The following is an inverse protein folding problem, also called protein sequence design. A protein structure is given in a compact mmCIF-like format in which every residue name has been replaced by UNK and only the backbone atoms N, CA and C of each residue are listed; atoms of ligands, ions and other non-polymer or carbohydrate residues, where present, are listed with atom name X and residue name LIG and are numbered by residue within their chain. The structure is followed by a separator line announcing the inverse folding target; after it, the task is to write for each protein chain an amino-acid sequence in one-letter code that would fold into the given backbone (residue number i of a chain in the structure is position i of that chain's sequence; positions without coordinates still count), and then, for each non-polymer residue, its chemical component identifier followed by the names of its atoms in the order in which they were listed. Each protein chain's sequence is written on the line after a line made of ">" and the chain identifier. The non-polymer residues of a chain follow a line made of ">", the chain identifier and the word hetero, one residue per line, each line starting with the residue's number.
data_IF_491271428888
#
_entry.id   IF_491271428888
#
_cell.length_a   1.000
_cell.length_b   1.000
_cell.length_c   1.000
_cell.angle_alpha   90.00
_cell.angle_beta   90.00
_cell.angle_gamma   90.00
#
_symmetry.space_group_name_H-M   'P 1'
#
loop_
_entity.id
_entity.type
_entity.pdbx_description
1 polymer ?
#
# COMPACT_ATOMS: atom_id res chain seq x y z
N UNK A 1 24.48 25.58 -12.60
CA UNK A 1 23.49 26.58 -13.16
C UNK A 1 22.30 25.83 -12.69
N UNK A 2 21.40 25.90 -11.51
CA UNK A 2 20.62 25.48 -10.60
C UNK A 2 19.19 26.66 -10.46
N UNK A 3 19.86 27.73 -10.74
CA UNK A 3 18.70 29.12 -11.37
C UNK A 3 17.69 29.61 -12.09
N UNK A 4 18.10 28.78 -13.28
CA UNK A 4 17.50 28.54 -14.07
C UNK A 4 16.28 28.45 -14.88
N UNK A 5 15.66 28.16 -13.71
CA UNK A 5 14.27 27.31 -13.80
C UNK A 5 13.29 28.60 -13.09
N UNK A 6 12.40 28.60 -13.41
CA UNK A 6 11.20 29.53 -12.79
C UNK A 6 11.09 28.65 -11.36
N UNK A 7 10.92 27.73 -10.82
CA UNK A 7 10.64 27.00 -9.63
C UNK A 7 12.06 27.12 -8.87
N UNK A 8 13.27 27.65 -9.40
CA UNK A 8 14.20 27.89 -8.01
C UNK A 8 14.10 29.09 -7.25
N UNK A 9 13.11 29.92 -7.08
CA UNK A 9 12.75 30.82 -6.76
C UNK A 9 11.10 31.35 -6.09
N UNK A 10 10.68 30.29 -6.06
CA UNK A 10 8.98 30.46 -5.68
C UNK A 10 8.49 28.97 -5.02
N UNK A 11 9.15 28.39 -4.92
CA UNK A 11 8.69 27.15 -3.98
C UNK A 11 8.16 27.23 -3.06
N UNK A 12 6.57 26.47 -3.05
CA UNK A 12 6.03 26.41 -1.89
C UNK A 12 6.71 25.46 -1.13
N UNK A 13 5.71 25.57 0.46
CA UNK A 13 6.74 24.00 1.02
C UNK A 13 5.11 23.77 1.57
N UNK A 14 4.65 22.47 2.41
CA UNK A 14 3.98 22.02 3.01
C UNK A 14 4.45 21.47 4.61
N UNK A 15 4.39 22.08 5.48
CA UNK A 15 4.91 20.94 6.90
C UNK A 15 3.62 20.99 7.68
N UNK A 16 3.93 20.15 8.45
CA UNK A 16 2.14 19.14 9.22
C UNK A 16 3.23 19.59 10.64
N UNK A 17 1.93 20.33 11.51
CA UNK A 17 2.47 20.17 13.16
C UNK A 17 2.63 18.67 13.73
N UNK A 18 2.12 17.78 13.14
CA UNK A 18 2.29 16.19 13.70
C UNK A 18 2.91 15.12 12.76
N UNK A 19 4.34 15.32 12.38
CA UNK A 19 4.98 14.67 11.13
C UNK A 19 5.07 13.43 11.50
N UNK A 20 4.64 12.78 13.12
CA UNK A 20 4.52 11.15 13.15
C UNK A 20 2.79 10.79 12.81
N UNK A 21 1.85 11.87 12.24
CA UNK A 21 1.11 11.53 11.89
C UNK A 21 0.49 11.52 10.28
N UNK A 22 1.56 12.59 9.60
CA UNK A 22 1.35 12.86 8.37
C UNK A 22 2.70 13.84 7.82
N UNK A 23 3.19 13.35 6.65
CA UNK A 23 3.81 14.58 5.56
C UNK A 23 2.99 14.99 4.66
N UNK A 24 3.46 15.72 4.22
CA UNK A 24 3.24 16.58 3.09
C UNK A 24 4.23 17.37 2.25
N UNK A 25 3.92 16.95 0.61
CA UNK A 25 4.75 17.98 -0.05
C UNK A 25 4.00 18.29 -1.43
N UNK A 26 4.31 19.52 -1.82
CA UNK A 26 3.91 20.93 -2.62
C UNK A 26 4.26 20.36 -4.20
N UNK A 27 2.39 19.92 -4.69
CA UNK A 27 2.79 20.06 -6.54
C UNK A 27 2.66 20.91 -6.63
N UNK A 28 2.74 21.28 -8.09
CA UNK A 28 1.82 22.54 -8.84
C UNK A 28 0.71 22.57 -9.09
N UNK A 29 0.56 24.16 -8.78
CA UNK A 29 -1.30 24.39 -8.30
C UNK A 29 -1.52 24.30 -7.04
N UNK A 30 -0.46 24.18 -5.95
CA UNK A 30 -0.56 24.37 -4.68
C UNK A 30 -1.21 25.68 -4.01
N UNK A 31 -2.01 25.74 -3.55
CA UNK A 31 -1.64 27.80 -2.67
C UNK A 31 -1.56 27.65 -1.09
N UNK A 32 -1.14 29.43 -0.95
CA UNK A 32 -0.87 29.76 0.10
C UNK A 32 -2.08 29.05 0.88
N UNK A 33 -2.19 29.01 2.45
CA UNK A 33 -2.82 28.46 3.57
C UNK A 33 -2.86 27.42 4.71
N UNK A 34 -3.43 27.13 5.66
CA UNK A 34 -3.56 26.22 6.78
C UNK A 34 -4.82 25.59 6.55
N UNK A 35 -4.18 24.26 6.83
CA UNK A 35 -5.22 23.97 7.05
C UNK A 35 -5.74 22.49 7.91
N UNK A 36 -7.33 22.52 8.88
CA UNK A 36 -6.89 21.34 9.80
C UNK A 36 -6.75 20.23 9.04
N UNK A 37 -5.88 19.05 9.45
CA UNK A 37 -6.14 17.70 8.94
C UNK A 37 -6.29 16.66 10.27
N UNK A 38 -7.79 16.00 10.02
CA UNK A 38 -7.79 14.92 11.07
C UNK A 38 -7.84 13.72 10.66
N UNK A 39 -6.87 12.60 11.21
CA UNK A 39 -7.03 10.77 10.29
C UNK A 39 -7.59 10.18 11.03
N UNK A 40 -8.82 9.58 10.81
CA UNK A 40 -9.40 8.58 11.67
C UNK A 40 -9.40 6.93 11.54
N UNK A 41 -8.73 6.29 9.91
CA UNK A 41 -8.25 5.31 9.64
C UNK A 41 -6.92 5.35 8.73
N UNK A 42 -6.06 4.66 8.68
CA UNK A 42 -5.33 4.25 7.31
C UNK A 42 -5.81 3.28 6.28
N UNK A 43 -5.35 3.73 5.28
CA UNK A 43 -5.48 2.20 4.15
C UNK A 43 -4.62 1.37 4.39
N UNK A 44 -5.93 -0.06 4.70
CA UNK A 44 -5.14 -1.31 4.48
C UNK A 44 -5.20 -1.79 3.65
N UNK A 45 -4.23 -3.01 3.40
CA UNK A 45 -4.20 -4.14 2.64
C UNK A 45 -4.32 -5.23 3.11
N UNK A 46 -5.40 -6.46 2.14
CA UNK A 46 -5.71 -7.35 2.91
C UNK A 46 -4.47 -8.28 3.36
N UNK A 47 -4.49 -9.39 3.96
CA UNK A 47 -4.09 -10.19 4.77
C UNK A 47 -5.01 -11.71 5.08
N UNK A 48 -4.72 -12.71 4.62
CA UNK A 48 -5.15 -13.72 4.72
C UNK A 48 -4.24 -14.97 4.90
N UNK A 49 -4.63 -15.88 6.21
CA UNK A 49 -3.71 -16.84 6.65
C UNK A 49 -5.10 -18.20 6.68
N UNK A 50 -4.20 -19.50 5.67
CA UNK A 50 -5.09 -20.40 5.44
C UNK A 50 -4.93 -21.22 7.27
N UNK A 51 -6.44 -21.61 7.34
CA UNK A 51 -6.85 -21.81 8.47
C UNK A 51 -5.99 -23.72 8.70
N UNK A 52 -6.16 -24.24 7.53
CA UNK A 52 -5.47 -25.65 7.45
C UNK A 52 -3.56 -25.45 7.41
N UNK A 53 -3.14 -26.19 8.59
CA UNK A 53 -1.86 -26.44 9.26
C UNK A 53 -1.35 -27.17 8.16
N UNK A 54 -0.62 -27.60 7.20
CA UNK A 54 0.71 -28.35 7.12
C UNK A 54 1.75 -28.74 8.14
N UNK A 55 2.36 -29.93 7.42
CA UNK A 55 3.52 -30.55 8.01
C UNK A 55 4.82 -29.56 8.18
N UNK A 56 4.74 -29.39 6.79
CA UNK A 56 6.12 -28.68 6.74
C UNK A 56 5.45 -27.70 5.21
N UNK A 57 6.70 -26.92 4.80
CA UNK A 57 6.45 -26.29 3.33
C UNK A 57 6.28 -27.23 2.30
N UNK A 58 7.25 -28.46 2.75
CA UNK A 58 7.65 -28.91 1.82
C UNK A 58 6.22 -30.56 1.46
N UNK A 59 5.43 -30.19 2.02
CA UNK A 59 4.06 -31.00 2.11
C UNK A 59 3.42 -30.60 0.81
N UNK A 60 3.39 -31.30 0.08
CA UNK A 60 1.99 -31.84 -0.89
C UNK A 60 0.62 -31.24 -0.65
N UNK A 61 0.33 -30.86 -1.03
CA UNK A 61 -0.98 -29.69 -1.17
C UNK A 61 -2.17 -30.50 -1.94
N UNK A 62 -2.21 -30.67 -3.35
CA UNK A 62 -2.84 -30.81 -4.54
C UNK A 62 -2.16 -30.67 -5.73
N UNK A 63 -2.67 -31.03 -6.82
CA UNK A 63 -2.50 -30.10 -8.29
C UNK A 63 -4.28 -29.98 -8.56
N UNK A 64 -3.77 -28.88 -9.25
CA UNK A 64 -5.31 -28.09 -10.40
C UNK A 64 -4.80 -26.77 -10.79
N UNK A 65 -5.85 -26.09 -10.49
CA UNK A 65 -5.29 -24.29 -11.72
C UNK A 65 -6.45 -23.63 -10.50
N UNK A 66 -5.71 -22.89 -10.06
CA UNK A 66 -6.34 -21.94 -9.03
C UNK A 66 -6.49 -20.39 -10.09
N UNK A 67 -7.72 -19.86 -9.80
CA UNK A 67 -7.73 -18.74 -10.02
C UNK A 67 -8.15 -17.67 -9.08
N UNK A 68 -6.98 -17.23 -9.33
CA UNK A 68 -6.65 -15.73 -8.05
C UNK A 68 -7.31 -14.50 -8.51
N UNK A 69 -7.88 -13.23 -7.96
CA UNK A 69 -8.53 -11.81 -8.24
C UNK A 69 -7.85 -11.47 -6.97
N UNK A 70 -7.34 -9.87 -7.09
CA UNK A 70 -7.69 -9.08 -6.49
C UNK A 70 -7.99 -7.97 -7.32
N UNK A 71 -9.24 -7.17 -6.05
CA UNK A 71 -10.40 -6.55 -6.94
C UNK A 71 -10.87 -7.03 -7.93
N UNK A 72 -10.97 -6.12 -9.04
CA UNK A 72 -11.56 -6.17 -10.90
C UNK A 72 -10.43 -7.55 -11.58
N UNK A 73 -9.15 -7.41 -11.20
CA UNK A 73 -7.84 -7.92 -12.03
C UNK A 73 -7.95 -9.49 -11.05
N UNK A 74 -7.42 -10.03 -11.90
CA UNK A 74 -7.65 -11.54 -12.01
C UNK A 74 -6.36 -12.77 -12.59
N UNK A 75 -6.08 -13.98 -12.08
CA UNK A 75 -4.89 -14.70 -13.16
C UNK A 75 -4.70 -15.82 -12.41
N UNK A 76 -4.67 -16.74 -13.15
CA UNK A 76 -4.25 -18.23 -12.57
C UNK A 76 -3.15 -18.96 -12.86
N UNK A 77 -2.81 -20.07 -11.64
CA UNK A 77 -1.99 -20.19 -11.36
C UNK A 77 -2.13 -22.09 -11.20
N UNK A 78 -1.21 -22.52 -12.48
CA UNK A 78 -1.55 -24.40 -12.54
C UNK A 78 -0.36 -24.49 -11.75
N UNK A 79 -0.75 -25.93 -10.80
CA UNK A 79 -0.12 -25.99 -9.55
C UNK A 79 -0.26 -27.82 -10.46
N UNK A 80 1.09 -28.28 -10.92
CA UNK A 80 1.12 -29.85 -11.08
C UNK A 80 1.93 -30.52 -9.85
N UNK A 81 2.68 -31.58 -10.54
CA UNK A 81 3.40 -32.53 -9.36
C UNK A 81 4.90 -31.86 -9.33
N UNK A 82 5.68 -30.74 -9.99
CA UNK A 82 6.46 -29.96 -9.62
C UNK A 82 6.76 -28.79 -8.79
N UNK A 83 5.64 -28.38 -8.45
CA UNK A 83 5.05 -27.10 -7.62
C UNK A 83 3.70 -27.44 -6.52
N UNK A 84 3.32 -28.69 -6.14
CA UNK A 84 2.09 -29.12 -5.59
C UNK A 84 2.34 -29.06 -3.92
N UNK A 85 3.64 -28.36 -3.43
CA UNK A 85 3.76 -28.32 -2.16
C UNK A 85 3.43 -27.13 -1.82
N UNK A 86 3.31 -26.51 -0.32
CA UNK A 86 3.19 -25.36 -0.07
C UNK A 86 3.84 -24.11 -0.56
N UNK A 87 5.39 -24.38 -0.34
CA UNK A 87 6.32 -23.88 -1.05
C UNK A 87 5.78 -23.21 -2.40
N UNK A 88 6.21 -24.59 -3.41
CA UNK A 88 6.12 -24.57 -4.52
C UNK A 88 4.73 -23.72 -4.96
N UNK A 89 3.34 -23.75 -4.53
CA UNK A 89 2.19 -23.07 -4.70
C UNK A 89 2.37 -21.25 -4.41
N UNK A 90 3.39 -21.20 -2.92
CA UNK A 90 3.30 -19.60 -2.78
C UNK A 90 4.15 -19.33 -4.09
N UNK A 91 5.56 -19.93 -4.41
CA UNK A 91 6.02 -19.83 -5.34
C UNK A 91 5.59 -19.66 -6.51
N UNK A 92 4.30 -20.39 -6.75
CA UNK A 92 3.84 -20.15 -8.18
C UNK A 92 2.80 -18.98 -8.65
N UNK A 93 2.49 -18.73 -7.12
CA UNK A 93 1.34 -17.22 -6.92
C UNK A 93 2.38 -16.09 -7.59
N UNK A 94 3.73 -16.26 -6.47
CA UNK A 94 4.46 -14.65 -6.79
C UNK A 94 4.92 -14.76 -8.26
N UNK A 95 5.13 -16.02 -8.96
CA UNK A 95 6.25 -16.18 -10.24
C UNK A 95 4.91 -15.45 -11.66
N UNK A 96 3.38 -16.03 -11.03
CA UNK A 96 2.50 -15.68 -12.14
C UNK A 96 2.43 -14.55 -13.00
N UNK A 97 2.23 -14.74 -13.98
CA UNK A 97 1.98 -14.19 -15.20
C UNK A 97 0.63 -13.25 -15.04
N UNK A 98 0.54 -11.55 -14.68
CA UNK A 98 -0.79 -10.60 -14.55
C UNK A 98 -0.88 -10.85 -12.93
N UNK A 99 -0.35 -11.51 -12.18
CA UNK A 99 -0.33 -11.09 -10.69
C UNK A 99 -0.39 -9.87 -10.13
N UNK A 100 -1.52 -9.44 -9.85
CA UNK A 100 -2.18 -7.95 -9.81
C UNK A 100 -1.32 -7.42 -8.91
N UNK A 101 -0.85 -8.33 -7.79
CA UNK A 101 -0.04 -7.69 -5.99
C UNK A 101 -0.45 -8.93 -5.30
N UNK A 102 -0.65 -9.60 -5.64
CA UNK A 102 -0.86 -10.51 -4.25
C UNK A 102 0.47 -11.62 -3.90
N UNK A 103 0.90 -11.35 -2.72
CA UNK A 103 1.95 -11.72 -2.50
C UNK A 103 1.99 -12.95 -1.18
N UNK A 104 2.56 -14.54 -1.74
CA UNK A 104 2.33 -15.55 -1.04
C UNK A 104 3.58 -15.91 -0.08
N UNK A 105 3.66 -16.25 0.89
CA UNK A 105 4.40 -17.10 1.63
C UNK A 105 4.31 -17.92 2.54
N UNK A 106 5.16 -18.54 3.38
CA UNK A 106 4.46 -19.66 4.40
C UNK A 106 5.42 -19.47 5.06
N UNK A 107 4.76 -19.20 6.23
CA UNK A 107 4.67 -18.88 7.42
C UNK A 107 4.56 -20.66 8.53
N UNK A 108 5.76 -21.20 8.93
CA UNK A 108 5.91 -22.18 10.07
C UNK A 108 5.86 -21.65 11.53
N UNK A 109 4.80 -22.67 11.86
CA UNK A 109 4.51 -22.01 13.25
C UNK A 109 4.39 -23.40 14.34
N UNK A 110 4.42 -23.56 15.58
CA UNK A 110 4.12 -24.82 16.10
C UNK A 110 3.41 -25.71 15.87
N UNK A 111 2.10 -24.93 15.28
CA UNK A 111 1.31 -25.82 14.68
C UNK A 111 1.64 -26.39 13.31
N UNK A 112 2.67 -25.98 12.89
CA UNK A 112 2.81 -26.35 11.41
C UNK A 112 2.74 -25.30 10.08
N UNK A 113 2.87 -25.40 9.08
CA UNK A 113 3.12 -24.69 8.24
C UNK A 113 1.85 -24.04 7.62
N UNK A 114 1.85 -22.94 7.46
CA UNK A 114 0.72 -22.17 6.63
C UNK A 114 0.88 -21.14 5.45
N UNK A 115 -0.26 -21.21 4.45
CA UNK A 115 -0.26 -20.50 3.42
C UNK A 115 -0.48 -18.70 4.01
N UNK A 116 0.25 -17.57 3.90
CA UNK A 116 0.16 -16.03 4.21
C UNK A 116 -0.28 -15.73 2.51
N UNK A 117 -1.43 -14.83 2.66
CA UNK A 117 -1.46 -13.97 1.33
C UNK A 117 -1.46 -12.85 1.63
N UNK A 118 -0.97 -11.89 1.24
CA UNK A 118 -1.00 -10.10 1.70
C UNK A 118 -0.95 -9.55 -0.10
N UNK A 119 -1.95 -8.69 0.00
CA UNK A 119 -1.83 -8.20 -1.03
C UNK A 119 -0.92 -7.06 -1.34
N UNK A 120 -0.03 -6.14 -2.31
CA UNK A 120 0.73 -5.21 -2.12
C UNK A 120 -0.35 -3.69 -2.06
N UNK A 121 -1.27 -3.64 -2.49
CA UNK A 121 -2.20 -2.49 -2.52
C UNK A 121 -3.10 -2.55 -1.49
N UNK A 122 -3.21 -1.78 -1.33
CA UNK A 122 -4.36 -1.15 0.36
C UNK A 122 -6.15 -0.53 -0.54
N UNK A 123 -6.61 -0.19 0.15
CA UNK A 123 -8.04 -0.09 0.13
C UNK A 123 -9.30 -1.09 -0.18
N UNK A 124 -10.11 -0.50 0.22
CA UNK A 124 -11.72 -1.33 0.37
C UNK A 124 -11.68 -2.58 -0.65
N UNK A 125 -11.22 -2.06 -1.79
CA UNK A 125 -11.90 -2.11 -3.26
C UNK A 125 -10.58 -3.74 -3.69
N UNK A 126 -9.74 -4.07 -2.70
CA UNK A 126 -8.58 -4.90 -3.24
C UNK A 126 -8.77 -5.79 -2.12
N UNK A 127 -9.85 -6.68 -2.44
CA UNK A 127 -9.87 -7.59 -1.64
C UNK A 127 -9.77 -9.26 -3.15
N UNK A 128 -9.22 -10.20 -1.94
CA UNK A 128 -8.80 -11.50 -2.44
C UNK A 128 -9.64 -12.26 -2.98
N UNK A 129 -10.02 -12.97 -3.87
CA UNK A 129 -10.59 -14.18 -3.76
C UNK A 129 -10.13 -15.60 -4.97
N UNK A 130 -10.24 -16.61 -4.30
CA UNK A 130 -9.22 -17.68 -4.85
C UNK A 130 -10.22 -19.44 -5.24
N UNK A 131 -10.63 -19.06 -6.47
CA UNK A 131 -11.48 -20.30 -6.41
C UNK A 131 -10.67 -21.24 -7.07
N UNK A 132 -10.76 -23.07 -6.98
CA UNK A 132 -10.22 -23.73 -8.23
C UNK A 132 -10.67 -23.97 -9.36
N UNK A 133 -10.53 -23.76 -10.36
CA UNK A 133 -11.06 -23.84 -11.81
C UNK A 133 -10.90 -24.80 -12.66
N UNK A 134 -9.86 -25.97 -11.93
CA UNK A 134 -9.66 -27.09 -12.55
C UNK A 134 -8.89 -28.26 -11.31
N UNK A 135 -9.53 -29.21 -11.34
CA UNK A 135 -9.17 -30.12 -10.40
C UNK A 135 -9.86 -30.11 -9.13
N UNK A 136 -9.21 -30.90 -8.37
CA UNK A 136 -9.96 -31.08 -6.63
C UNK A 136 -9.41 -31.27 -5.77
N UNK A 137 -7.89 -31.27 -5.98
CA UNK A 137 -6.80 -30.91 -4.73
C UNK A 137 -6.38 -29.96 -3.92
N UNK A 138 -7.28 -28.52 -4.82
CA UNK A 138 -6.96 -27.33 -3.85
C UNK A 138 -8.04 -27.08 -2.72
N UNK A 139 -9.16 -27.43 -3.03
CA UNK A 139 -10.33 -27.06 -2.32
C UNK A 139 -10.24 -26.72 -0.89
N UNK A 140 -9.06 -27.00 -0.12
CA UNK A 140 -8.89 -26.18 0.73
C UNK A 140 -7.98 -24.61 0.81
N UNK A 141 -7.73 -24.33 -0.20
CA UNK A 141 -7.23 -23.40 -0.55
C UNK A 141 -7.61 -22.16 -1.33
N UNK A 142 -8.90 -22.72 -1.64
CA UNK A 142 -10.18 -21.84 -1.98
C UNK A 142 -10.49 -20.39 -0.83
N UNK A 143 -10.40 -19.35 -1.25
CA UNK A 143 -10.95 -17.83 -0.76
C UNK A 143 -12.08 -17.43 -1.01
N UNK A 144 -13.29 -17.21 -0.36
CA UNK A 144 -14.27 -15.62 -0.89
C UNK A 144 -14.88 -15.35 0.73
N UNK A 145 -14.93 -14.19 0.79
CA UNK A 145 -15.24 -13.67 1.80
C UNK A 145 -16.32 -14.36 2.71
N UNK A 146 -16.17 -14.81 3.86
CA UNK A 146 -16.76 -15.17 4.74
C UNK A 146 -16.60 -16.90 4.85
N UNK A 147 -15.54 -17.27 3.53
CA UNK A 147 -15.01 -18.75 3.95
C UNK A 147 -14.30 -19.35 4.75
N UNK A 148 -13.94 -20.49 5.58
CA UNK A 148 -13.40 -21.28 6.73
C UNK A 148 -12.25 -21.20 6.65
N UNK A 149 -11.85 -21.65 5.08
CA UNK A 149 -10.43 -21.66 4.61
C UNK A 149 -9.26 -20.64 5.19
N UNK A 150 -9.54 -19.72 5.55
CA UNK A 150 -8.67 -18.36 5.56
C UNK A 150 -8.93 -17.51 6.72
N UNK A 151 -8.05 -17.27 7.82
CA UNK A 151 -8.87 -16.58 8.74
C UNK A 151 -7.91 -14.99 8.19
N UNK A 152 -8.96 -13.72 7.97
CA UNK A 152 -8.62 -12.79 7.86
C UNK A 152 -8.02 -11.94 9.20
N UNK A 153 -6.50 -12.00 8.75
CA UNK A 153 -5.92 -11.07 9.38
C UNK A 153 -5.87 -9.69 9.65
N UNK A 154 -6.18 -9.44 8.26
CA UNK A 154 -6.34 -7.47 7.76
C UNK A 154 -7.05 -7.31 6.76
N UNK A 155 -8.12 -6.73 7.14
CA UNK A 155 -8.96 -6.05 5.88
C UNK A 155 -8.71 -5.21 5.52
N UNK A 156 -8.80 -5.33 4.13
CA UNK A 156 -8.97 -4.41 2.69
C UNK A 156 -10.01 -3.21 3.79
N UNK A 157 -9.22 -2.23 3.18
CA UNK A 157 -9.66 -0.89 3.99
C UNK A 157 -8.99 0.18 3.10
N UNK A 158 -10.13 1.30 3.39
CA UNK A 158 -9.87 2.82 2.70
C UNK A 158 -9.49 3.59 4.02
N UNK A 159 -8.26 4.23 3.62
CA UNK A 159 -8.22 5.67 4.42
C UNK A 159 -9.42 6.23 4.60
N UNK A 160 -9.66 7.08 5.85
CA UNK A 160 -10.71 7.93 6.16
C UNK A 160 -9.96 9.14 6.99
N UNK A 161 -10.15 10.43 6.70
CA UNK A 161 -9.14 11.48 7.40
C UNK A 161 -9.99 12.86 6.82
N UNK A 162 -9.83 13.56 7.14
CA UNK A 162 -11.18 14.88 6.85
C UNK A 162 -9.52 16.49 6.79
N UNK A 163 -9.65 17.45 5.80
CA UNK A 163 -9.09 18.36 5.72
C UNK A 163 -10.34 19.67 6.16
N UNK A 164 -10.00 20.53 6.91
CA UNK A 164 -10.65 21.33 6.68
C UNK A 164 -12.00 21.37 7.40
N UNK A 165 -12.44 19.93 7.47
CA UNK A 165 -13.38 19.01 8.50
C UNK A 165 -14.02 18.76 7.20
N UNK A 166 -13.79 18.65 5.98
CA UNK A 166 -14.48 18.50 4.94
C UNK A 166 -13.88 16.71 4.91
N UNK A 167 -14.78 15.59 4.73
CA UNK A 167 -14.38 14.39 4.57
C UNK A 167 -13.80 13.53 3.55
N UNK A 168 -12.92 12.92 3.63
CA UNK A 168 -12.30 12.63 2.03
C UNK A 168 -11.70 10.86 2.66
N UNK A 169 -12.23 10.01 1.54
CA UNK A 169 -11.66 8.62 1.65
C UNK A 169 -10.73 8.48 0.52
N UNK A 170 -9.79 7.33 0.83
CA UNK A 170 -8.74 7.06 -0.14
C UNK A 170 -8.28 5.48 0.12
N UNK A 171 -8.17 4.62 -1.43
CA UNK A 171 -7.91 3.57 -0.82
C UNK A 171 -6.17 3.50 -1.15
N UNK A 172 -5.59 4.72 -1.12
CA UNK A 172 -3.90 4.47 -0.40
C UNK A 172 -3.51 5.37 0.74
N UNK A 173 -2.41 5.77 1.45
CA UNK A 173 -1.97 6.34 2.15
C UNK A 173 -1.67 7.50 1.62
N UNK A 174 -0.94 7.05 0.29
CA UNK A 174 -0.28 8.47 -0.22
C UNK A 174 -1.57 9.32 -1.09
N UNK A 175 -2.07 10.31 -0.85
CA UNK A 175 -2.72 11.36 -1.21
C UNK A 175 -2.62 12.29 -2.09
N UNK A 176 -3.16 12.17 -3.47
CA UNK A 176 -2.82 13.49 -4.27
C UNK A 176 -3.87 14.43 -4.45
N UNK A 177 -4.90 14.15 -4.33
CA UNK A 177 -6.18 14.52 -5.23
C UNK A 177 -7.37 15.09 -4.05
N UNK A 178 -7.06 14.81 -2.65
CA UNK A 178 -7.80 15.48 -1.91
C UNK A 178 -7.65 17.02 -1.26
N UNK A 179 -6.08 17.60 -1.44
CA UNK A 179 -5.92 18.76 -1.96
C UNK A 179 -5.41 19.66 -2.59
N UNK A 180 -5.86 20.40 -3.37
CA UNK A 180 -4.84 20.97 -5.07
C UNK A 180 -3.48 21.17 -5.01
N UNK A 181 -3.16 20.73 -5.29
CA UNK A 181 -1.55 20.70 -5.75
C UNK A 181 -0.46 20.24 -4.38
N UNK A 182 -1.27 19.41 -3.62
CA UNK A 182 -1.16 18.76 -2.33
C UNK A 182 -1.04 16.93 -2.46
N UNK A 183 0.54 16.77 -2.19
CA UNK A 183 0.02 15.54 -1.74
C UNK A 183 0.50 14.85 -0.68
N UNK A 184 0.02 14.48 0.23
CA UNK A 184 -0.44 13.93 1.50
C UNK A 184 -0.01 12.41 1.85
N UNK A 185 1.01 11.86 2.71
CA UNK A 185 1.12 10.47 3.17
C UNK A 185 0.57 10.23 4.25
N UNK A 186 -0.02 9.78 4.67
CA UNK A 186 -1.03 9.57 6.12
C UNK A 186 0.39 8.11 6.84
N UNK A 187 0.39 8.48 7.79
CA UNK A 187 1.79 7.42 8.87
C UNK A 187 0.80 6.70 9.98
N UNK A 188 -0.03 7.23 10.78
CA UNK A 188 -0.89 6.82 11.71
C UNK A 188 -1.97 7.71 11.99
N UNK A 189 -2.90 7.44 12.58
CA UNK A 189 -4.44 8.53 13.37
C UNK A 189 -3.74 9.15 14.09
N UNK A 190 -4.85 10.27 14.15
CA UNK A 190 -4.64 11.25 15.11
C UNK A 190 -5.29 11.54 15.91
N UNK A 191 -5.30 11.89 17.27
CA UNK A 191 -5.75 11.83 18.29
C UNK A 191 -6.90 13.36 18.31
N UNK A 192 -6.04 14.32 17.97
CA UNK A 192 -6.93 15.45 17.87
C UNK A 192 -6.42 16.13 16.56
N UNK A 193 -6.91 17.43 15.42
CA UNK A 193 -6.59 17.88 14.64
C UNK A 193 -5.10 18.29 14.47
N UNK A 194 -4.11 17.82 13.30
CA UNK A 194 -3.27 18.56 13.53
C UNK A 194 -3.14 20.04 11.80
N UNK A 195 -2.38 20.82 11.90
CA UNK A 195 -2.24 21.92 11.26
C UNK A 195 -1.12 21.72 10.16
N UNK A 196 -2.23 21.23 9.04
CA UNK A 196 -1.01 21.27 7.51
C UNK A 196 -0.88 23.09 6.77
N UNK A 197 0.54 22.94 6.94
CA UNK A 197 0.31 24.95 6.57
C UNK A 197 1.14 24.88 5.14
N UNK A 198 0.89 25.33 4.33
CA UNK A 198 1.69 25.37 2.89
C UNK A 198 1.63 26.93 2.75
N UNK A 199 3.10 27.66 2.45
CA UNK A 199 3.62 28.54 2.88
C UNK A 199 4.93 28.71 1.52
N UNK A 200 5.28 30.18 1.80
CA UNK A 200 6.74 30.04 1.04
C UNK A 200 7.98 29.30 1.85
N UNK A 201 8.81 28.55 0.41
CA UNK A 201 9.69 27.97 0.93
C UNK A 201 10.97 29.02 1.28
N UNK A 202 10.35 29.56 2.24
CA UNK A 202 12.07 30.61 2.18
C UNK A 202 13.71 30.45 2.66
N UNK A 203 13.09 29.27 3.48
CA UNK A 203 14.96 28.65 3.61
C UNK A 203 15.22 27.39 2.37
N UNK A 204 14.81 26.93 1.71
CA UNK A 204 15.11 26.50 0.99
C UNK A 204 15.84 27.55 -0.55
N UNK A 205 14.90 28.63 -0.30
CA UNK A 205 15.30 29.78 -1.44
C UNK A 205 16.67 30.06 -0.91
N UNK A 206 16.70 30.56 0.52
CA UNK A 206 18.09 30.99 1.23
C UNK A 206 19.36 30.41 1.05
N UNK A 207 19.01 28.78 1.03
CA UNK A 207 19.87 27.96 0.66
C UNK A 207 20.40 27.67 -0.69
N UNK A 208 19.55 27.92 -1.74
CA UNK A 208 20.34 27.81 -3.23
C UNK A 208 20.84 28.97 -3.67
N UNK A 209 20.60 30.61 -2.37
CA UNK A 209 21.22 31.64 -2.47
C UNK A 209 22.62 31.17 -2.59
N UNK A 210 22.25 31.04 -1.85
CA UNK A 210 24.03 30.42 -0.39
C UNK A 210 24.72 29.54 -1.79
N UNK A 211 24.53 28.94 -2.47
CA UNK A 211 25.40 27.82 -2.94
C UNK A 211 25.27 28.69 -4.11
N UNK A 212 24.51 29.78 -4.80
CA UNK A 212 25.01 30.35 -5.76
C UNK A 212 26.44 31.10 -5.46
N UNK A 213 26.34 31.90 -4.46
CA UNK A 213 27.46 32.54 -4.34
C UNK A 213 28.59 31.72 -4.03
N UNK A 214 28.48 30.56 -3.32
CA UNK A 214 29.62 30.13 -3.33
C UNK A 214 30.13 29.27 -4.58
N UNK A 215 29.47 29.07 -5.36
CA UNK A 215 29.80 28.92 -6.67
C UNK A 215 30.63 29.91 -7.61
N UNK A 216 30.09 31.33 -7.43
CA UNK A 216 30.44 32.47 -7.97
C UNK A 216 31.95 32.74 -7.33
N UNK A 217 32.13 32.56 -6.11
CA UNK A 217 32.96 33.06 -5.51
C UNK A 217 34.36 31.90 -5.37
N UNK A 218 34.07 30.44 -6.03
CA UNK A 218 34.91 29.39 -6.25
C UNK A 218 35.44 29.55 -7.80
N UNK A 219 34.88 30.52 -8.77
CA UNK A 219 35.66 31.16 -10.11
C UNK A 219 36.59 31.96 -9.54
#
# INVERSE_FOLDING_TARGET
>A
AALDTPGAFGSLGATSSNTSAFTAAVDPGATLGSYSVSISQLAQAQQIVSTTAYSSSSTAVGTGTLQLSLGASSFSVTIGSANDSLSGIAAAINSASGNPGIQASVVTGTSGAHLVLTSTVTGASNTMSITETAGTGLTALTYSSGSTNYTQQTAAQDAGFSIAGIGYTSPSNTVTNALSGVTLNLLTTTSAPATLTVADNTTTIQSNVQTFVKAYNTL
#
